data_IF_625482710733
#
_entry.id   IF_625482710733
#
_cell.length_a   1.000
_cell.length_b   1.000
_cell.length_c   1.000
_cell.angle_alpha   90.00
_cell.angle_beta   90.00
_cell.angle_gamma   90.00
#
_symmetry.space_group_name_H-M   'P 1'
#
loop_
_entity.id
_entity.type
_entity.pdbx_description
1 polymer ?
#
# COMPACT_ATOMS: atom_id res chain seq x y z
N UNK A 1 -14.73 -14.69 7.10
CA UNK A 1 -15.66 -14.50 8.70
C UNK A 1 -15.05 -14.08 9.80
N UNK A 2 -15.59 -12.68 9.83
CA UNK A 2 -15.21 -12.34 11.21
C UNK A 2 -15.86 -12.82 12.50
N UNK A 3 -15.04 -13.82 12.98
CA UNK A 3 -15.90 -14.88 13.91
C UNK A 3 -15.97 -13.19 15.11
N UNK A 4 -16.95 -12.54 15.22
CA UNK A 4 -17.46 -11.54 16.20
C UNK A 4 -16.61 -12.03 17.50
N UNK A 5 -15.39 -11.42 17.70
CA UNK A 5 -14.38 -11.57 18.86
C UNK A 5 -15.27 -10.76 20.03
N UNK A 6 -15.47 -11.67 20.69
CA UNK A 6 -15.95 -11.37 22.40
C UNK A 6 -14.43 -10.12 22.22
N UNK A 7 -15.38 -8.98 22.73
CA UNK A 7 -14.67 -7.46 23.08
C UNK A 7 -13.36 -8.01 24.15
N UNK A 8 -13.93 -8.95 25.03
CA UNK A 8 -13.14 -9.32 25.71
C UNK A 8 -12.05 -10.18 25.95
N UNK A 9 -12.12 -10.57 24.69
CA UNK A 9 -11.05 -11.97 23.91
C UNK A 9 -10.32 -11.28 23.15
N UNK A 10 -8.64 -11.66 23.31
CA UNK A 10 -7.42 -11.30 22.33
C UNK A 10 -7.69 -10.01 21.79
N UNK A 11 -7.10 -9.01 22.32
CA UNK A 11 -7.28 -7.79 21.85
C UNK A 11 -6.21 -7.21 21.03
N UNK A 12 -5.28 -8.53 21.22
CA UNK A 12 -3.51 -8.07 20.77
C UNK A 12 -4.00 -7.85 19.81
N UNK A 13 -4.58 -8.37 18.33
CA UNK A 13 -4.42 -8.14 16.94
C UNK A 13 -5.67 -6.95 16.62
N UNK A 14 -6.28 -6.65 17.28
CA UNK A 14 -6.94 -5.25 16.99
C UNK A 14 -6.03 -4.39 17.48
N UNK A 15 -5.31 -3.91 18.76
CA UNK A 15 -4.37 -2.87 19.41
C UNK A 15 -2.81 -3.08 18.18
N UNK A 16 -2.50 -3.98 17.82
CA UNK A 16 -1.53 -4.16 16.68
C UNK A 16 -1.75 -3.89 15.32
N UNK A 17 -2.79 -4.20 15.09
CA UNK A 17 -3.02 -3.94 13.66
C UNK A 17 -3.38 -2.31 13.42
N UNK A 18 -3.67 -1.66 14.43
CA UNK A 18 -3.28 0.42 14.45
C UNK A 18 -1.97 0.44 14.09
N UNK A 19 -1.21 -0.12 15.18
CA UNK A 19 0.62 -0.08 15.03
C UNK A 19 0.86 -0.02 13.90
N UNK A 20 0.76 -1.04 12.98
CA UNK A 20 1.25 -0.71 11.81
C UNK A 20 1.16 0.65 10.56
N UNK A 21 0.13 1.28 11.12
CA UNK A 21 0.07 2.14 10.03
C UNK A 21 1.18 3.28 10.20
N UNK A 22 1.79 3.81 11.04
CA UNK A 22 2.80 4.92 11.42
C UNK A 22 4.42 4.13 10.60
N UNK A 23 4.17 3.01 10.57
CA UNK A 23 5.51 2.31 9.93
C UNK A 23 5.28 2.01 8.73
N UNK A 24 3.82 2.04 8.32
CA UNK A 24 3.85 2.09 6.51
C UNK A 24 4.13 3.40 6.30
N UNK A 25 3.29 4.47 6.55
CA UNK A 25 3.42 6.12 6.13
C UNK A 25 5.17 6.04 6.47
N UNK A 26 6.25 6.05 7.43
CA UNK A 26 7.39 6.54 7.41
C UNK A 26 8.41 5.55 6.65
N UNK A 27 7.83 4.63 5.87
CA UNK A 27 8.53 4.07 5.23
C UNK A 27 8.10 3.81 3.55
N UNK A 28 7.48 4.93 3.01
CA UNK A 28 6.97 5.17 2.06
C UNK A 28 8.11 5.92 0.95
N UNK A 29 8.75 6.41 1.50
CA UNK A 29 9.53 7.20 0.80
C UNK A 29 11.36 7.30 1.75
N UNK A 30 12.38 7.18 1.23
CA UNK A 30 13.58 6.11 1.89
C UNK A 30 14.89 7.54 1.22
N UNK A 31 15.77 7.75 2.10
CA UNK A 31 17.01 8.45 1.42
C UNK A 31 17.91 7.17 1.15
N UNK A 32 18.67 8.04 -0.15
CA UNK A 32 19.66 7.02 -1.04
C UNK A 32 20.84 7.24 -0.62
N UNK A 33 21.86 6.50 -0.35
CA UNK A 33 23.84 6.70 -0.04
C UNK A 33 23.94 7.81 -1.32
N UNK A 34 23.06 7.97 -2.45
CA UNK A 34 23.41 8.99 -3.24
C UNK A 34 23.05 10.43 -3.32
N UNK A 35 22.37 10.47 -2.29
CA UNK A 35 21.78 12.21 -2.05
C UNK A 35 20.31 11.57 -2.48
N UNK A 36 19.63 10.60 -3.05
CA UNK A 36 18.82 10.84 -3.71
C UNK A 36 17.42 10.51 -3.00
N UNK A 37 16.49 10.30 -3.57
CA UNK A 37 15.17 9.63 -3.07
C UNK A 37 14.45 8.23 -3.65
N UNK A 38 14.17 7.65 -3.10
CA UNK A 38 13.58 6.30 -3.17
C UNK A 38 12.16 6.20 -2.99
N UNK A 39 11.19 6.13 -4.07
CA UNK A 39 9.37 5.82 -3.58
C UNK A 39 9.95 4.39 -3.52
N UNK A 40 9.28 3.48 -2.69
CA UNK A 40 9.04 2.10 -2.64
C UNK A 40 8.07 1.11 -2.20
N UNK A 41 7.15 2.07 -1.55
CA UNK A 41 5.47 1.62 -1.46
C UNK A 41 5.03 2.92 -1.45
N UNK A 42 3.84 3.03 -1.98
CA UNK A 42 2.94 3.94 -2.83
C UNK A 42 1.98 4.64 -1.69
N UNK A 43 1.38 5.18 -1.47
CA UNK A 43 0.80 6.02 -0.82
C UNK A 43 0.80 7.79 -0.44
N UNK A 44 -0.63 8.35 -0.44
CA UNK A 44 -1.04 9.70 0.03
C UNK A 44 0.20 10.10 0.73
N UNK A 45 1.03 10.89 0.33
CA UNK A 45 2.32 11.76 1.16
C UNK A 45 3.13 12.71 0.91
N UNK A 46 3.58 13.48 2.03
CA UNK A 46 4.58 14.61 1.76
C UNK A 46 6.00 14.06 2.45
N UNK A 47 6.73 13.78 1.79
CA UNK A 47 8.13 13.42 2.29
C UNK A 47 9.23 14.74 2.04
N UNK A 48 9.77 15.30 3.19
CA UNK A 48 10.44 16.49 3.54
C UNK A 48 12.13 15.82 3.84
N UNK A 49 13.21 16.13 2.68
CA UNK A 49 14.20 15.90 3.13
C UNK A 49 15.12 16.22 2.52
N UNK A 50 16.43 16.39 2.82
CA UNK A 50 17.78 17.05 2.03
C UNK A 50 18.28 16.04 0.88
N UNK A 51 18.26 16.42 -0.24
CA UNK A 51 18.94 16.20 -1.28
C UNK A 51 20.19 16.73 -2.11
N UNK A 52 21.05 16.15 -2.86
CA UNK A 52 21.96 16.74 -3.29
C UNK A 52 23.18 16.27 -2.88
N UNK A 53 24.22 17.10 -3.54
CA UNK A 53 25.70 16.68 -3.18
C UNK A 53 25.50 18.23 -2.02
N UNK A 54 25.08 19.36 -1.75
CA UNK A 54 24.71 20.24 -0.98
C UNK A 54 23.39 20.11 0.21
N UNK A 55 22.92 19.33 0.14
CA UNK A 55 21.97 18.59 1.23
C UNK A 55 20.39 19.90 0.97
N UNK A 56 20.29 20.37 -0.34
CA UNK A 56 18.96 20.99 -0.41
C UNK A 56 17.85 20.56 -0.22
N UNK A 57 17.03 21.05 0.84
CA UNK A 57 15.74 20.51 1.07
C UNK A 57 14.72 20.81 -0.08
N UNK A 58 14.10 19.78 -0.07
CA UNK A 58 12.88 19.59 -0.80
C UNK A 58 12.03 18.68 -0.43
N UNK A 59 10.64 19.21 -0.94
CA UNK A 59 9.06 18.20 -0.29
C UNK A 59 8.98 17.10 -1.63
N UNK A 60 8.84 16.27 -1.53
CA UNK A 60 8.57 15.38 -2.78
C UNK A 60 6.69 14.84 -2.03
N UNK A 61 5.62 15.83 -2.73
CA UNK A 61 4.51 15.34 -1.98
C UNK A 61 3.89 13.65 -3.40
N UNK A 62 3.66 12.94 -3.28
CA UNK A 62 2.81 12.20 -3.24
C UNK A 62 1.36 11.88 -3.50
N UNK A 63 0.47 11.72 -4.37
CA UNK A 63 -0.55 11.94 -4.69
C UNK A 63 -1.45 10.65 -5.45
N UNK A 64 -1.91 9.50 -4.59
CA UNK A 64 -2.22 8.53 -5.22
C UNK A 64 -3.65 8.05 -4.84
N UNK A 65 -4.47 7.31 -5.64
CA UNK A 65 -5.36 6.29 -4.93
C UNK A 65 -5.02 4.56 -5.09
N UNK A 66 -3.96 4.89 -4.92
CA UNK A 66 -2.96 3.07 -5.29
C UNK A 66 -3.29 2.35 -3.46
N UNK A 67 -3.94 1.41 -3.55
CA UNK A 67 -3.80 0.65 -4.71
C UNK A 67 -5.13 0.28 -5.61
N UNK A 68 -5.84 1.12 -5.28
CA UNK A 68 -7.03 0.89 -6.32
C UNK A 68 -7.30 1.41 -7.36
N UNK A 69 -6.02 2.61 -7.94
CA UNK A 69 -6.03 2.90 -9.27
C UNK A 69 -4.37 3.09 -9.33
N UNK A 70 -4.08 2.85 -10.83
CA UNK A 70 -2.99 2.76 -11.06
C UNK A 70 -2.01 3.67 -11.08
N UNK A 71 -2.39 5.35 -11.14
CA UNK A 71 -1.69 6.30 -11.31
C UNK A 71 -1.47 6.71 -9.68
N UNK A 72 0.47 6.95 -9.54
CA UNK A 72 0.51 7.60 -8.72
C UNK A 72 1.61 8.97 -9.53
N UNK A 73 1.45 10.13 -8.92
CA UNK A 73 1.87 11.39 -9.25
C UNK A 73 2.35 11.64 -8.01
N UNK A 74 4.18 12.09 -8.61
CA UNK A 74 4.74 12.78 -7.43
C UNK A 74 4.89 14.31 -7.90
N UNK A 75 4.78 15.27 -7.20
CA UNK A 75 5.49 16.91 -7.42
C UNK A 75 6.89 16.98 -6.33
N UNK A 76 7.91 17.87 -6.89
CA UNK A 76 9.27 17.89 -6.28
C UNK A 76 8.44 19.88 -6.30
N UNK A 77 8.72 20.02 -4.66
CA UNK A 77 9.15 21.28 -4.73
C UNK A 77 10.41 21.73 -3.95
N UNK A 78 11.04 22.61 -4.63
CA UNK A 78 12.07 23.12 -4.09
C UNK A 78 12.35 24.45 -4.31
N UNK A 79 13.10 25.04 -3.44
CA UNK A 79 13.60 26.41 -3.45
C UNK A 79 15.05 26.77 -4.84
N UNK A 80 14.72 26.83 -5.83
CA UNK A 80 15.60 27.00 -6.69
C UNK A 80 15.81 26.23 -8.04
N UNK A 81 16.92 25.21 -8.18
CA UNK A 81 17.37 23.76 -8.99
C UNK A 81 17.98 22.59 -8.07
N UNK A 82 17.85 21.71 -7.96
CA UNK A 82 18.77 20.65 -7.58
C UNK A 82 18.88 19.11 -8.25
N UNK A 83 20.10 18.77 -8.26
CA UNK A 83 20.35 17.71 -8.67
C UNK A 83 20.50 16.40 -7.92
N UNK A 84 19.15 15.61 -8.32
CA UNK A 84 19.09 14.00 -7.30
C UNK A 84 18.70 13.04 -7.80
N UNK A 85 19.05 11.93 -7.83
CA UNK A 85 17.94 10.55 -8.02
C UNK A 85 17.31 10.29 -7.80
N UNK A 86 15.90 10.40 -8.37
CA UNK A 86 14.55 9.97 -7.79
C UNK A 86 15.15 8.70 -8.19
N UNK A 87 14.28 7.39 -7.54
CA UNK A 87 14.31 6.01 -7.65
C UNK A 87 12.75 5.68 -7.24
N UNK A 88 12.01 4.84 -8.03
CA UNK A 88 10.98 4.40 -8.48
C UNK A 88 10.69 2.76 -8.03
N UNK A 89 9.97 1.93 -7.55
CA UNK A 89 9.96 1.13 -8.09
C UNK A 89 8.47 0.30 -8.45
N UNK A 90 8.89 -0.68 -9.58
CA UNK A 90 7.66 -1.09 -10.33
C UNK A 90 7.77 -2.31 -9.40
N UNK A 91 6.39 -2.61 -9.24
CA UNK A 91 5.65 -3.50 -8.59
C UNK A 91 6.12 -5.17 -9.55
N UNK A 92 6.24 -6.54 -8.67
CA UNK A 92 6.45 -7.44 -9.25
C UNK A 92 5.45 -7.86 -10.28
N UNK A 93 3.97 -7.70 -9.91
CA UNK A 93 3.11 -8.38 -10.73
C UNK A 93 2.97 -7.08 -12.09
N UNK A 94 3.19 -5.48 -11.46
CA UNK A 94 2.97 -4.68 -12.67
C UNK A 94 3.75 -5.22 -13.96
N UNK A 95 3.08 -5.40 -15.24
CA UNK A 95 4.01 -5.70 -16.69
C UNK A 95 3.97 -3.83 -17.53
N UNK A 96 4.37 -3.60 -17.92
CA UNK A 96 4.39 -2.32 -18.86
C UNK A 96 4.33 -0.99 -18.00
N UNK A 97 4.53 -1.04 -17.10
CA UNK A 97 5.01 0.14 -16.55
C UNK A 97 5.43 1.55 -17.49
N UNK A 98 4.83 2.44 -17.11
CA UNK A 98 5.40 3.90 -18.22
C UNK A 98 5.52 4.70 -17.04
N UNK A 99 6.51 5.63 -17.18
CA UNK A 99 7.43 6.83 -16.95
C UNK A 99 6.97 8.50 -17.26
N UNK A 100 6.52 9.14 -16.90
CA UNK A 100 6.00 10.29 -17.41
C UNK A 100 6.67 11.11 -16.88
N UNK A 101 7.69 12.24 -17.36
CA UNK A 101 7.74 13.54 -16.25
C UNK A 101 7.55 14.57 -17.03
N UNK A 102 6.92 15.42 -16.68
CA UNK A 102 6.41 16.78 -16.88
C UNK A 102 5.85 16.79 -18.35
N UNK A 103 5.01 15.39 -18.66
CA UNK A 103 4.20 14.88 -19.76
C UNK A 103 4.76 14.81 -20.81
N UNK A 104 6.14 14.07 -20.76
CA UNK A 104 7.18 13.80 -21.68
C UNK A 104 7.47 12.34 -20.92
N UNK A 105 6.47 11.07 -21.83
CA UNK A 105 7.37 9.66 -21.49
C UNK A 105 8.74 9.61 -21.69
N UNK A 106 9.07 8.85 -20.69
CA UNK A 106 11.03 8.75 -19.84
C UNK A 106 11.06 7.70 -20.07
N UNK A 107 10.58 6.31 -19.80
CA UNK A 107 10.52 5.10 -19.79
C UNK A 107 9.31 4.70 -19.78
N UNK A 108 9.19 3.70 -20.72
CA UNK A 108 7.96 2.80 -21.11
C UNK A 108 8.46 1.34 -20.68
N UNK A 109 7.48 0.53 -20.72
CA UNK A 109 7.67 -1.48 -20.47
C UNK A 109 8.98 -1.97 -19.38
N UNK A 110 8.94 -0.91 -18.33
CA UNK A 110 10.32 -1.13 -17.34
C UNK A 110 9.43 -2.57 -16.72
N UNK A 111 11.07 -2.93 -16.18
CA UNK A 111 11.37 -4.32 -15.70
C UNK A 111 10.16 -4.46 -14.54
N UNK A 112 9.45 -5.45 -14.27
CA UNK A 112 8.90 -5.82 -12.96
C UNK A 112 9.66 -6.12 -11.81
N UNK A 113 9.96 -5.87 -10.65
CA UNK A 113 10.28 -5.90 -9.88
C UNK A 113 11.52 -5.04 -9.48
N UNK A 114 11.74 -4.41 -10.21
CA UNK A 114 13.02 -3.64 -10.37
C UNK A 114 12.62 -2.13 -10.16
N UNK A 115 13.75 -1.16 -9.31
CA UNK A 115 13.52 0.17 -9.55
C UNK A 115 14.08 0.82 -10.63
N UNK A 116 13.60 1.94 -10.93
CA UNK A 116 13.67 2.33 -11.94
C UNK A 116 14.74 4.51 -11.18
N UNK A 117 15.71 4.28 -12.23
CA UNK A 117 16.34 5.16 -11.33
C UNK A 117 16.22 6.61 -12.29
N UNK A 118 16.00 7.81 -12.04
CA UNK A 118 16.02 9.42 -12.78
C UNK A 118 16.54 10.44 -12.37
N UNK A 119 18.01 9.73 -13.29
CA UNK A 119 18.85 11.04 -12.76
C UNK A 119 18.61 12.61 -13.47
N UNK A 120 18.50 13.61 -12.57
CA UNK A 120 18.03 14.86 -13.30
C UNK A 120 18.40 16.25 -12.59
N UNK A 121 18.14 17.35 -12.82
CA UNK A 121 18.12 18.43 -12.38
C UNK A 121 16.56 18.70 -12.41
N UNK A 122 16.19 18.51 -11.04
CA UNK A 122 14.54 19.45 -10.69
C UNK A 122 14.15 20.63 -10.51
N UNK A 123 13.46 21.00 -10.60
CA UNK A 123 12.69 22.40 -10.53
C UNK A 123 11.64 22.60 -9.54
N UNK A 124 11.29 23.51 -9.29
CA UNK A 124 10.06 23.44 -8.33
C UNK A 124 8.63 23.45 -9.63
N UNK A 125 8.21 22.62 -9.18
CA UNK A 125 6.52 22.22 -9.44
C UNK A 125 6.77 20.93 -10.70
N UNK A 126 7.87 20.96 -11.20
CA UNK A 126 8.23 19.37 -11.73
C UNK A 126 7.63 18.09 -11.05
N UNK A 127 6.70 17.36 -11.94
CA UNK A 127 5.88 16.55 -12.21
C UNK A 127 6.28 15.19 -12.69
N UNK A 128 6.08 13.96 -11.87
CA UNK A 128 6.78 12.60 -12.35
C UNK A 128 5.30 11.73 -12.34
N UNK A 129 5.28 11.45 -13.23
CA UNK A 129 3.52 10.39 -13.15
C UNK A 129 4.38 8.92 -13.38
N UNK A 130 3.70 7.93 -12.50
CA UNK A 130 4.26 6.45 -12.43
C UNK A 130 3.02 6.10 -12.74
N UNK A 131 2.77 5.09 -14.05
CA UNK A 131 1.31 4.42 -14.41
C UNK A 131 1.59 2.46 -14.14
N UNK A 132 1.06 2.11 -13.74
CA UNK A 132 1.72 0.76 -13.17
C UNK A 132 -0.27 0.33 -13.30
N UNK A 133 0.12 -0.37 -14.79
CA UNK A 133 -1.11 -0.93 -15.27
C UNK A 133 -1.49 -2.18 -14.49
N UNK A 134 -2.82 -2.45 -14.34
CA UNK A 134 -2.68 -3.97 -13.00
C UNK A 134 -3.96 -4.83 -14.54
N UNK A 135 -3.78 -5.65 -14.05
CA UNK A 135 -4.93 -7.11 -14.76
C UNK A 135 -5.12 -7.89 -13.40
N UNK A 136 -5.83 -8.88 -13.99
CA UNK A 136 -6.71 -9.77 -13.31
C UNK A 136 -5.23 -10.77 -13.72
N UNK A 137 -5.30 -11.74 -12.51
CA UNK A 137 -4.02 -13.07 -12.60
C UNK A 137 -4.73 -13.96 -11.78
N UNK A 138 -4.60 -14.89 -12.00
CA UNK A 138 -4.61 -15.96 -11.20
C UNK A 138 -3.38 -16.97 -10.43
N UNK A 139 -3.10 -17.00 -9.08
CA UNK A 139 -2.03 -17.59 -8.66
C UNK A 139 -2.53 -18.83 -7.61
N UNK A 140 -1.72 -19.80 -8.03
CA UNK A 140 -2.49 -21.11 -7.74
C UNK A 140 -0.93 -21.46 -6.63
N UNK A 141 -1.65 -22.30 -5.23
CA UNK A 141 -1.15 -22.05 -4.24
C UNK A 141 -0.86 -23.89 -3.96
N UNK A 142 0.51 -24.52 -4.86
CA UNK A 142 0.90 -26.01 -4.69
C UNK A 142 0.84 -26.92 -3.21
N UNK A 143 1.42 -25.94 -2.50
CA UNK A 143 1.58 -27.17 -1.21
C UNK A 143 0.64 -26.42 -0.23
N UNK A 144 -0.62 -25.65 -0.98
CA UNK A 144 -2.14 -25.46 -0.26
C UNK A 144 -2.79 -26.22 -1.15
N UNK A 145 -2.92 -27.97 -0.98
CA UNK A 145 -4.34 -28.21 -2.02
C UNK A 145 -4.13 -27.48 -3.35
N UNK A 146 -3.61 -27.02 -3.92
CA UNK A 146 -3.53 -26.92 -5.20
C UNK A 146 -4.41 -25.08 -5.09
N UNK A 147 -4.99 -24.52 -4.45
CA UNK A 147 -5.58 -23.35 -3.92
C UNK A 147 -5.31 -22.24 -4.72
N UNK A 148 -6.77 -21.58 -5.17
CA UNK A 148 -6.05 -20.31 -6.09
C UNK A 148 -6.75 -19.04 -5.21
N UNK A 149 -5.98 -18.00 -5.68
CA UNK A 149 -6.46 -16.44 -5.53
C UNK A 149 -6.45 -15.99 -6.52
N UNK A 150 -7.25 -15.06 -6.37
CA UNK A 150 -7.56 -14.03 -7.87
C UNK A 150 -7.34 -12.66 -7.42
N UNK A 151 -6.11 -11.48 -8.31
CA UNK A 151 -5.86 -10.79 -7.93
C UNK A 151 -5.44 -10.22 -9.11
N UNK A 152 -6.06 -8.52 -8.86
CA UNK A 152 -6.29 -7.10 -9.53
C UNK A 152 -4.72 -6.57 -9.38
N UNK A 153 -4.06 -6.04 -9.78
CA UNK A 153 -2.48 -5.47 -9.37
C UNK A 153 -2.21 -6.13 -8.01
N UNK A 154 -1.97 -5.62 -7.10
CA UNK A 154 -1.69 -5.30 -6.10
C UNK A 154 -2.72 -6.10 -5.15
N UNK A 155 -4.14 -6.15 -5.32
CA UNK A 155 -5.41 -6.44 -4.82
C UNK A 155 -5.86 -8.09 -4.67
N UNK A 156 -5.75 -8.24 -3.65
CA UNK A 156 -6.33 -9.91 -3.50
C UNK A 156 -7.83 -10.23 -3.25
N UNK A 157 -8.64 -10.69 -3.95
CA UNK A 157 -10.18 -10.88 -3.79
C UNK A 157 -10.40 -12.03 -3.36
N UNK A 158 -11.43 -11.83 -2.24
CA UNK A 158 -11.87 -12.53 -1.46
C UNK A 158 -13.51 -13.19 -2.22
N UNK A 159 -13.54 -14.76 -2.24
CA UNK A 159 -14.71 -15.05 -2.46
C UNK A 159 -16.19 -14.45 -1.15
N UNK A 160 -17.22 -14.18 -1.93
CA UNK A 160 -18.18 -13.19 -1.26
C UNK A 160 -19.04 -14.80 -1.18
N UNK A 161 -19.49 -15.24 0.27
CA UNK A 161 -19.96 -16.28 1.04
C UNK A 161 -21.32 -15.62 1.88
N UNK A 162 -21.92 -15.79 1.10
CA UNK A 162 -23.11 -15.71 1.59
C UNK A 162 -23.48 -16.11 3.26
N UNK A 163 -23.95 -15.47 4.02
CA UNK A 163 -24.11 -15.72 5.27
C UNK A 163 -25.18 -15.93 6.12
N UNK A 164 -25.98 -16.52 6.82
CA UNK A 164 -27.15 -17.10 7.53
C UNK A 164 -26.92 -17.13 8.79
N UNK A 165 -27.37 -15.73 9.32
CA UNK A 165 -27.40 -16.07 11.00
C UNK A 165 -28.87 -16.77 11.84
N UNK A 166 -28.53 -17.53 12.38
CA UNK A 166 -29.45 -18.34 13.09
C UNK A 166 -29.21 -18.01 14.65
N UNK A 167 -30.27 -17.65 14.99
CA UNK A 167 -30.35 -17.39 16.64
C UNK A 167 -30.39 -18.91 17.67
N UNK A 168 -28.98 -18.73 18.30
CA UNK A 168 -28.99 -19.93 18.95
C UNK A 168 -29.17 -19.49 20.80
N UNK A 169 -29.47 -20.26 21.48
CA UNK A 169 -29.56 -20.41 22.78
C UNK A 169 -28.57 -20.11 23.62
N UNK A 170 -28.19 -18.60 23.48
CA UNK A 170 -26.95 -17.91 24.29
C UNK A 170 -26.26 -18.36 25.39
N UNK A 171 -27.32 -19.22 26.47
CA UNK A 171 -27.14 -19.86 27.96
C UNK A 171 -26.14 -21.04 27.40
N UNK A 172 -26.89 -21.53 26.40
CA UNK A 172 -26.21 -23.20 26.28
C UNK A 172 -24.85 -22.99 25.16
N UNK A 173 -24.33 -22.04 24.55
CA UNK A 173 -23.35 -21.38 23.50
C UNK A 173 -22.31 -20.25 24.50
N UNK A 174 -22.64 -20.15 25.42
CA UNK A 174 -21.75 -19.30 26.61
C UNK A 174 -20.30 -19.80 27.13
N UNK A 175 -19.48 -20.50 26.17
CA UNK A 175 -18.17 -20.96 26.84
C UNK A 175 -17.42 -20.04 27.54
N UNK A 176 -17.52 -18.86 27.17
CA UNK A 176 -16.71 -17.83 28.04
C UNK A 176 -16.54 -17.15 28.50
N UNK A 177 -17.72 -16.94 29.33
CA UNK A 177 -18.24 -15.81 29.96
C UNK A 177 -19.87 -15.75 29.85
N UNK A 178 -20.33 -17.02 30.29
CA UNK A 178 -21.68 -16.90 30.80
C UNK A 178 -22.70 -15.43 31.74
N UNK A 179 -22.05 -14.73 32.04
CA UNK A 179 -21.76 -13.84 33.06
C UNK A 179 -22.45 -12.56 32.16
N UNK A 180 -21.57 -12.40 31.10
CA UNK A 180 -21.22 -11.33 29.93
C UNK A 180 -22.92 -11.64 28.88
N UNK A 181 -22.54 -12.69 28.89
CA UNK A 181 -23.23 -13.11 27.72
C UNK A 181 -25.35 -13.83 27.80
N UNK A 182 -25.26 -13.96 29.02
CA UNK A 182 -26.56 -13.98 30.15
C UNK A 182 -27.48 -12.83 29.57
N UNK A 183 -28.60 -13.41 28.60
CA UNK A 183 -29.35 -12.15 28.13
C UNK A 183 -29.02 -11.66 26.58
N UNK A 184 -27.48 -11.84 26.32
CA UNK A 184 -27.44 -11.09 25.11
C UNK A 184 -27.78 -11.74 23.96
N UNK A 185 -28.34 -11.17 22.84
CA UNK A 185 -28.13 -11.87 21.68
C UNK A 185 -27.18 -11.55 20.69
N UNK A 186 -26.67 -13.37 20.55
CA UNK A 186 -25.88 -13.01 19.71
C UNK A 186 -25.75 -13.24 18.48
N UNK A 187 -26.39 -12.70 17.86
CA UNK A 187 -27.38 -12.62 16.44
C UNK A 187 -27.17 -11.06 16.12
N UNK A 188 -27.14 -9.95 17.64
CA UNK A 188 -27.02 -8.61 17.12
C UNK A 188 -26.20 -7.96 16.94
N UNK A 189 -24.73 -8.46 15.89
CA UNK A 189 -23.83 -8.22 15.12
C UNK A 189 -24.13 -7.86 13.43
#
# INVERSE_FOLDING_TARGET
PFLAMNPFSSRCCQHNHAQGWPYYIENLVYATPDNGLAAIIYGPCCAQAKVGVNGTEVILREETNYPFEEMIRFTVQVSGKVDFPLYLRVPAWCKGATLIVNGETVAAGMESGKCVRLDRTWSNGDVVILQLPMSLSVQRWQTNQNSASVNYGPLTFSLLIEEEYRKVNSAENAIWDSKWQKGADVNAW
#
